data_IF_401568584680
#
_entry.id   IF_401568584680
#
_cell.length_a   1.000
_cell.length_b   1.000
_cell.length_c   1.000
_cell.angle_alpha   90.00
_cell.angle_beta   90.00
_cell.angle_gamma   90.00
#
_symmetry.space_group_name_H-M   'P 1'
#
loop_
_entity.id
_entity.type
_entity.pdbx_description
1 polymer ?
#
# COMPACT_ATOMS: atom_id res chain seq x y z
N UNK A 1 8.96 -19.28 5.39
CA UNK A 1 8.54 -19.26 6.77
C UNK A 1 8.50 -17.50 7.31
N UNK A 2 8.76 -16.59 6.44
CA UNK A 2 8.78 -14.92 6.98
C UNK A 2 6.72 -14.63 6.11
N UNK A 3 6.34 -15.30 5.72
CA UNK A 3 4.86 -14.55 5.33
C UNK A 3 3.66 -15.02 6.27
N UNK A 4 4.08 -15.68 7.69
CA UNK A 4 3.25 -15.91 8.29
C UNK A 4 3.01 -14.93 9.69
N UNK A 5 3.45 -13.81 9.52
CA UNK A 5 3.52 -12.69 10.75
C UNK A 5 2.27 -11.54 10.62
N UNK A 6 2.12 -11.18 9.52
CA UNK A 6 0.67 -11.10 9.27
C UNK A 6 -0.28 -11.59 9.44
N UNK A 7 -0.73 -13.03 9.10
CA UNK A 7 -1.75 -13.59 9.13
C UNK A 7 -1.93 -14.09 11.11
N UNK A 8 -0.66 -14.50 11.59
CA UNK A 8 -0.65 -14.83 12.95
C UNK A 8 -0.92 -13.17 13.90
N UNK A 9 -0.59 -11.97 13.44
CA UNK A 9 -1.02 -10.67 13.71
C UNK A 9 -2.51 -10.60 14.03
N UNK A 10 -3.39 -11.21 13.13
CA UNK A 10 -4.77 -11.22 12.70
C UNK A 10 -5.65 -12.22 13.95
N UNK A 11 -4.86 -12.61 14.47
CA UNK A 11 -5.20 -14.10 15.20
C UNK A 11 -5.44 -13.36 16.70
N UNK A 12 -4.64 -11.99 16.92
CA UNK A 12 -4.62 -11.66 18.28
C UNK A 12 -5.68 -11.44 19.03
N UNK A 13 -6.08 -11.19 20.16
CA UNK A 13 -7.03 -10.63 20.34
C UNK A 13 -6.98 -8.87 20.80
N UNK A 14 -6.35 -8.28 19.63
CA UNK A 14 -6.31 -6.91 19.63
C UNK A 14 -6.02 -6.10 18.30
N UNK A 15 -6.33 -5.16 17.89
CA UNK A 15 -5.51 -4.60 16.52
C UNK A 15 -4.36 -4.71 16.53
N UNK A 16 -3.96 -4.84 15.22
CA UNK A 16 -2.45 -4.60 14.59
C UNK A 16 -2.37 -3.07 14.44
N UNK A 17 -1.44 -2.37 14.85
CA UNK A 17 -1.40 -0.93 15.08
C UNK A 17 -0.54 -0.84 13.59
N UNK A 18 -1.09 -0.09 12.57
CA UNK A 18 -0.08 0.24 11.75
C UNK A 18 0.17 1.58 11.51
N UNK A 19 0.98 2.13 10.38
CA UNK A 19 1.48 3.66 10.59
C UNK A 19 0.16 4.31 9.93
N UNK A 20 1.27 5.63 9.90
CA UNK A 20 0.04 6.96 9.42
C UNK A 20 0.39 7.24 8.16
N UNK A 21 -0.21 8.31 7.65
CA UNK A 21 0.09 9.13 6.33
C UNK A 21 1.47 9.55 6.00
N UNK A 22 2.48 8.76 5.55
CA UNK A 22 4.24 8.46 5.08
C UNK A 22 4.07 9.87 4.42
N UNK A 23 3.50 10.83 3.37
CA UNK A 23 3.79 11.93 2.77
C UNK A 23 3.09 13.16 4.31
N UNK A 24 2.22 13.08 5.41
CA UNK A 24 2.14 14.08 6.10
C UNK A 24 3.62 14.11 6.89
N UNK A 25 4.05 13.05 7.54
CA UNK A 25 5.11 12.70 8.21
C UNK A 25 6.75 13.32 7.31
N UNK A 26 6.62 13.43 6.10
CA UNK A 26 7.76 13.72 5.62
C UNK A 26 7.52 15.22 5.16
N UNK A 27 6.47 16.01 5.15
CA UNK A 27 5.96 17.32 4.61
C UNK A 27 6.39 17.64 6.31
N UNK A 28 6.30 17.53 7.13
CA UNK A 28 6.67 17.63 8.54
C UNK A 28 8.31 17.42 8.79
N UNK A 29 8.87 17.13 8.42
CA UNK A 29 10.23 16.80 8.11
C UNK A 29 11.34 17.75 6.83
N UNK A 30 10.17 18.36 6.24
CA UNK A 30 10.78 19.60 5.07
C UNK A 30 11.02 19.03 4.16
N UNK A 31 10.29 17.57 3.52
CA UNK A 31 10.50 16.99 2.18
C UNK A 31 9.42 18.28 1.19
N UNK A 32 9.78 18.52 0.35
CA UNK A 32 8.71 19.00 -0.85
C UNK A 32 8.05 17.41 -1.29
N UNK A 33 6.65 17.47 -1.54
CA UNK A 33 5.76 16.39 -1.92
C UNK A 33 5.13 17.16 -3.31
N UNK A 34 5.36 18.21 -3.63
CA UNK A 34 4.38 19.14 -4.81
C UNK A 34 4.81 18.30 -6.51
N UNK A 35 5.46 17.31 -6.60
CA UNK A 35 5.43 16.69 -7.49
C UNK A 35 4.28 15.31 -7.91
N UNK A 36 4.38 15.09 -9.48
CA UNK A 36 3.38 14.48 -9.70
C UNK A 36 3.46 12.31 -8.82
N UNK A 37 4.56 11.76 -8.57
CA UNK A 37 5.07 10.87 -7.77
C UNK A 37 5.08 10.90 -6.40
N UNK A 38 4.67 11.90 -5.85
CA UNK A 38 4.60 12.49 -4.13
C UNK A 38 6.18 11.92 -3.57
N UNK A 39 5.46 10.93 -2.70
CA UNK A 39 6.47 9.95 -1.79
C UNK A 39 7.48 9.11 -2.26
N UNK A 40 6.37 9.32 -3.66
CA UNK A 40 7.74 8.01 -4.43
C UNK A 40 8.81 8.21 -5.17
N UNK A 41 8.75 9.73 -5.34
CA UNK A 41 9.89 10.73 -5.65
C UNK A 41 10.73 11.02 -4.98
N UNK A 42 10.80 10.51 -3.53
CA UNK A 42 12.04 10.71 -2.54
C UNK A 42 12.68 9.47 -2.61
N UNK A 43 12.30 8.44 -2.88
CA UNK A 43 13.38 7.41 -3.62
C UNK A 43 14.74 7.75 -4.18
N UNK A 44 14.31 8.34 -5.58
CA UNK A 44 15.02 8.86 -6.12
C UNK A 44 16.05 9.90 -5.51
N UNK A 45 15.44 10.96 -5.04
CA UNK A 45 15.83 12.75 -4.39
C UNK A 45 16.43 12.71 -3.30
N UNK A 46 15.73 11.87 -2.11
CA UNK A 46 15.81 11.83 -0.79
C UNK A 46 15.38 10.44 0.24
N UNK A 47 16.31 9.28 0.00
CA UNK A 47 15.74 7.79 0.57
C UNK A 47 16.09 7.91 1.99
N UNK A 48 17.13 8.47 2.61
CA UNK A 48 17.13 8.63 3.97
C UNK A 48 15.93 9.22 4.55
N UNK A 49 15.00 9.95 4.10
CA UNK A 49 13.80 10.93 4.42
C UNK A 49 12.88 10.23 4.65
N UNK A 50 12.82 8.92 3.79
CA UNK A 50 11.76 7.55 3.89
C UNK A 50 12.08 7.10 5.02
N UNK A 51 13.39 6.68 5.41
CA UNK A 51 14.06 5.56 6.34
C UNK A 51 13.70 6.91 7.88
N UNK A 52 13.67 7.87 7.90
CA UNK A 52 13.53 8.84 8.96
C UNK A 52 12.08 8.66 9.20
N UNK A 53 11.25 9.09 8.41
CA UNK A 53 9.92 9.09 8.64
C UNK A 53 9.35 7.99 9.07
N UNK A 54 9.65 6.87 8.68
CA UNK A 54 9.21 5.20 8.65
C UNK A 54 9.39 4.57 10.33
N UNK A 55 11.12 5.01 10.63
CA UNK A 55 11.54 4.95 12.13
C UNK A 55 10.90 5.76 13.14
N UNK A 56 10.02 7.03 12.21
CA UNK A 56 9.22 7.95 13.43
C UNK A 56 8.08 7.02 13.68
N UNK A 57 7.38 6.35 12.76
CA UNK A 57 6.18 5.54 13.05
C UNK A 57 6.92 4.66 13.61
N UNK A 58 6.91 4.16 14.26
CA UNK A 58 8.27 2.33 14.56
C UNK A 58 8.21 3.29 16.47
N UNK A 59 9.26 4.52 15.98
CA UNK A 59 9.07 4.93 17.83
C UNK A 59 7.73 5.21 18.13
N UNK A 60 6.74 5.86 17.30
CA UNK A 60 5.26 6.18 18.08
C UNK A 60 4.75 4.78 18.16
N UNK A 61 4.92 3.83 17.87
CA UNK A 61 4.12 2.13 18.43
C UNK A 61 3.72 2.13 17.04
N UNK A 62 4.06 1.89 15.79
CA UNK A 62 3.84 1.33 14.74
C UNK A 62 4.09 -0.24 15.18
N UNK A 63 3.11 -1.14 14.68
CA UNK A 63 3.34 -2.62 14.75
C UNK A 63 3.33 -3.00 13.06
N UNK A 64 2.86 -2.29 12.40
CA UNK A 64 3.26 -2.66 10.73
C UNK A 64 3.33 -0.87 10.18
N UNK A 65 4.78 -1.06 8.87
CA UNK A 65 5.08 0.01 7.70
C UNK A 65 4.62 -0.08 6.73
N UNK A 66 4.36 0.50 5.94
CA UNK A 66 3.75 0.91 4.62
C UNK A 66 5.37 1.42 3.76
N UNK A 67 5.99 0.90 2.51
CA UNK A 67 6.63 1.18 1.85
C UNK A 67 5.73 2.76 0.83
N UNK A 68 6.93 3.29 0.70
CA UNK A 68 6.94 4.79 -0.21
C UNK A 68 7.15 4.64 -1.33
N UNK A 69 5.92 3.35 -2.10
CA UNK A 69 5.32 2.90 -3.23
C UNK A 69 4.00 2.59 -3.42
N UNK A 70 3.34 3.57 -2.68
CA UNK A 70 1.62 3.59 -2.84
C UNK A 70 1.57 4.12 -4.64
N UNK A 71 2.27 5.24 -5.11
CA UNK A 71 2.26 6.05 -6.28
C UNK A 71 3.28 5.23 -7.63
N UNK A 72 4.28 4.71 -6.96
CA UNK A 72 5.06 3.84 -7.98
C UNK A 72 4.67 3.16 -8.60
N UNK A 73 5.21 3.19 -10.16
CA UNK A 73 4.54 2.75 -11.38
C UNK A 73 5.80 3.34 -12.25
N UNK A 74 6.16 1.70 -13.33
CA UNK A 74 6.61 1.61 -14.88
C UNK A 74 6.27 3.20 -15.06
N UNK A 75 4.94 3.61 -15.56
CA UNK A 75 4.53 4.68 -16.20
C UNK A 75 4.48 5.94 -15.63
N UNK A 76 4.38 6.11 -13.96
CA UNK A 76 5.30 7.18 -13.25
C UNK A 76 6.67 7.70 -13.10
N UNK A 77 7.31 6.65 -13.52
CA UNK A 77 8.57 6.62 -13.10
C UNK A 77 9.17 7.41 -14.81
N UNK A 78 8.39 6.60 -15.61
CA UNK A 78 9.40 6.82 -16.92
C UNK A 78 8.70 8.66 -17.65
N UNK A 79 7.46 9.11 -17.03
CA UNK A 79 7.39 10.77 -16.78
C UNK A 79 9.15 11.63 -16.18
N UNK A 80 9.42 10.72 -15.67
CA UNK A 80 11.00 11.17 -14.99
C UNK A 80 11.98 11.11 -15.78
N UNK A 81 11.81 10.30 -16.63
CA UNK A 81 12.66 9.86 -18.10
C UNK A 81 13.49 8.39 -17.47
N UNK A 82 13.02 7.54 -16.51
CA UNK A 82 13.69 6.11 -15.93
C UNK A 82 12.75 5.40 -16.80
N UNK A 83 13.67 4.35 -17.52
CA UNK A 83 13.54 2.86 -17.87
C UNK A 83 12.88 1.99 -16.92
N UNK A 84 12.09 0.80 -17.42
CA UNK A 84 11.12 0.30 -16.75
C UNK A 84 12.00 -0.66 -15.87
N UNK A 85 13.44 -0.95 -15.86
CA UNK A 85 14.20 -1.31 -15.16
C UNK A 85 14.67 -0.90 -13.52
N UNK A 86 15.28 0.59 -14.29
CA UNK A 86 15.05 1.78 -13.12
C UNK A 86 14.30 1.59 -11.90
N UNK A 87 12.69 1.93 -12.49
CA UNK A 87 11.49 1.86 -11.77
C UNK A 87 11.43 0.48 -11.05
N UNK A 88 11.42 -0.38 -11.72
CA UNK A 88 11.67 -2.17 -10.97
C UNK A 88 12.31 -1.29 -9.37
N UNK A 89 13.48 -0.90 -10.01
CA UNK A 89 14.66 -0.56 -8.77
C UNK A 89 14.33 -0.29 -7.70
N UNK A 90 13.58 1.00 -8.32
CA UNK A 90 13.12 1.92 -7.03
C UNK A 90 12.16 1.60 -6.31
N UNK A 91 11.08 0.31 -7.09
CA UNK A 91 10.17 -0.37 -5.88
C UNK A 91 10.93 -1.00 -5.12
N UNK A 92 11.70 -1.94 -5.37
CA UNK A 92 12.50 -2.93 -4.32
C UNK A 92 12.89 -1.92 -3.56
N UNK A 93 13.36 -0.72 -3.90
CA UNK A 93 14.43 0.06 -2.83
C UNK A 93 13.62 0.53 -1.49
N UNK A 94 12.38 0.40 -2.43
CA UNK A 94 10.86 1.22 -1.16
C UNK A 94 10.58 -0.13 -0.07
N UNK A 95 10.78 -1.61 -0.39
CA UNK A 95 11.04 -2.22 0.90
C UNK A 95 12.50 -2.23 1.69
N UNK A 96 13.48 -2.16 1.02
CA UNK A 96 14.96 -2.10 1.58
C UNK A 96 15.01 -0.73 2.65
N UNK A 97 14.33 0.04 1.95
CA UNK A 97 14.39 1.36 3.05
C UNK A 97 13.40 0.83 4.40
N UNK A 98 12.14 0.26 4.08
CA UNK A 98 11.44 0.19 5.19
C UNK A 98 12.13 -1.20 5.72
N UNK A 99 12.62 -1.76 5.43
CA UNK A 99 13.65 -2.92 5.92
C UNK A 99 14.78 -2.31 6.97
N UNK A 100 15.59 -1.48 6.30
CA UNK A 100 16.36 -0.67 7.26
C UNK A 100 15.70 -0.01 8.33
N UNK A 101 14.67 0.94 8.16
CA UNK A 101 13.78 2.07 9.32
C UNK A 101 13.71 0.36 10.62
N UNK A 102 13.22 -0.66 9.87
CA UNK A 102 12.54 -1.37 11.18
C UNK A 102 14.32 -2.05 11.73
N UNK A 103 15.24 -2.14 11.11
CA UNK A 103 16.53 -3.17 11.75
C UNK A 103 16.75 -2.15 12.71
N UNK A 104 17.02 -0.82 12.29
CA UNK A 104 17.42 0.71 13.02
C UNK A 104 16.84 0.65 14.35
N UNK A 105 15.05 -0.17 14.23
CA UNK A 105 14.14 0.21 15.27
C UNK A 105 14.89 -0.67 15.97
N UNK A 106 15.30 -2.27 15.88
CA UNK A 106 15.54 -3.23 16.31
C UNK A 106 16.61 -2.79 17.68
N UNK A 107 17.41 -2.76 16.86
CA UNK A 107 18.70 -2.32 17.16
C UNK A 107 18.70 -1.46 18.69
N UNK A 108 17.74 -0.37 18.52
CA UNK A 108 17.68 0.56 19.27
C UNK A 108 16.57 0.47 20.77
N UNK A 109 15.92 -0.85 20.12
CA UNK A 109 14.90 -1.48 21.16
C UNK A 109 15.09 -2.94 21.11
N UNK A 110 16.23 -3.30 21.83
CA UNK A 110 16.68 -4.79 22.24
C UNK A 110 15.71 -5.84 22.78
N UNK A 111 14.55 -5.20 23.65
CA UNK A 111 13.80 -5.31 24.40
C UNK A 111 12.31 -5.56 23.75
N UNK A 112 12.18 -5.39 22.83
CA UNK A 112 10.58 -5.12 21.64
C UNK A 112 10.19 -6.56 21.92
N UNK A 113 8.45 -6.87 22.13
CA UNK A 113 8.49 -8.02 22.18
C UNK A 113 7.42 -8.63 20.54
N UNK A 114 8.06 -7.45 19.46
CA UNK A 114 7.06 -8.02 18.52
C UNK A 114 8.41 -7.63 17.50
N UNK A 115 8.29 -8.45 16.44
CA UNK A 115 8.89 -7.91 15.05
C UNK A 115 8.03 -6.81 14.14
N UNK A 116 8.24 -5.14 13.72
CA UNK A 116 7.42 -4.90 13.43
C UNK A 116 7.18 -5.52 11.26
N UNK A 117 6.45 -5.67 10.99
CA UNK A 117 5.74 -6.05 10.00
C UNK A 117 6.19 -5.25 8.60
N UNK A 118 6.01 -5.56 7.26
CA UNK A 118 6.16 -4.22 5.92
C UNK A 118 5.11 -4.41 5.23
N UNK A 119 4.32 -3.68 5.37
CA UNK A 119 3.71 -3.59 4.08
C UNK A 119 3.59 -3.39 2.80
N UNK A 120 4.03 -4.05 2.11
CA UNK A 120 4.07 -3.84 0.84
C UNK A 120 3.44 -2.75 -0.35
N UNK A 121 3.24 -1.41 -0.27
CA UNK A 121 1.86 -0.92 -0.67
C UNK A 121 1.65 -0.62 -2.04
N UNK A 122 0.11 -0.69 -2.58
CA UNK A 122 0.26 -0.61 -3.49
C UNK A 122 -0.78 -0.05 -3.63
N UNK A 123 -0.77 1.34 -4.46
CA UNK A 123 -2.23 1.90 -4.96
C UNK A 123 -2.70 1.67 -6.14
N UNK A 124 -4.26 2.45 -6.21
CA UNK A 124 -4.56 2.21 -7.61
C UNK A 124 -4.25 3.30 -8.88
N UNK A 125 -4.77 2.53 -9.70
CA UNK A 125 -4.37 3.19 -11.05
C UNK A 125 -4.24 4.58 -11.04
N UNK A 126 -5.63 5.20 -10.59
CA UNK A 126 -5.75 6.32 -10.51
C UNK A 126 -4.69 6.89 -9.49
N UNK A 127 -4.04 6.53 -8.67
CA UNK A 127 -2.92 7.06 -7.60
C UNK A 127 -1.98 7.24 -9.05
N UNK A 128 -1.12 6.65 -10.05
CA UNK A 128 -0.34 7.15 -11.03
C UNK A 128 -0.32 8.21 -11.93
N UNK A 129 -2.25 8.62 -12.02
CA UNK A 129 -2.49 9.57 -12.43
C UNK A 129 -2.91 11.22 -12.48
N UNK A 130 -1.85 11.01 -10.94
CA UNK A 130 -2.17 12.45 -10.45
C UNK A 130 -3.45 13.27 -10.47
N UNK A 131 -4.33 12.55 -10.55
CA UNK A 131 -5.60 13.65 -11.39
C UNK A 131 -7.01 13.53 -10.19
N UNK A 132 -6.81 12.74 -8.99
CA UNK A 132 -7.48 12.54 -7.71
C UNK A 132 -8.31 11.53 -8.29
N UNK A 133 -8.47 10.51 -9.34
CA UNK A 133 -9.15 9.38 -9.85
C UNK A 133 -9.15 7.94 -9.03
N UNK A 134 -8.06 8.20 -8.09
CA UNK A 134 -7.94 7.16 -6.63
C UNK A 134 -9.22 7.30 -6.59
N UNK A 135 -9.83 8.96 -6.45
CA UNK A 135 -11.02 8.93 -5.07
C UNK A 135 -12.69 8.80 -6.20
N UNK A 136 -12.31 8.17 -7.26
CA UNK A 136 -13.65 8.52 -8.31
C UNK A 136 -13.91 6.80 -8.81
N UNK A 137 -12.63 6.53 -8.95
CA UNK A 137 -12.67 4.79 -9.53
C UNK A 137 -13.51 4.44 -11.45
N UNK A 138 -13.71 5.71 -11.97
CA UNK A 138 -13.93 6.10 -13.07
C UNK A 138 -12.87 5.98 -14.38
N UNK A 139 -11.72 5.57 -14.62
CA UNK A 139 -10.81 5.79 -15.03
C UNK A 139 -10.92 5.68 -16.80
N UNK A 140 -12.12 4.92 -17.37
CA UNK A 140 -12.00 4.91 -18.63
C UNK A 140 -10.98 4.13 -19.22
N UNK A 141 -10.35 2.93 -18.75
CA UNK A 141 -9.28 2.31 -18.92
C UNK A 141 -9.98 0.68 -19.05
N UNK A 142 -9.64 0.10 -19.91
CA UNK A 142 -10.32 -1.23 -19.92
C UNK A 142 -9.61 -2.13 -18.96
N UNK A 143 -10.19 -3.39 -18.69
CA UNK A 143 -9.26 -4.49 -17.78
C UNK A 143 -8.22 -4.95 -17.59
N UNK A 144 -7.80 -5.03 -18.77
CA UNK A 144 -6.69 -5.60 -19.23
C UNK A 144 -5.56 -4.05 -19.56
N UNK A 145 -6.00 -3.04 -19.29
CA UNK A 145 -4.70 -2.00 -18.63
C UNK A 145 -4.53 -1.93 -17.68
N UNK A 146 -5.46 -2.20 -16.39
CA UNK A 146 -5.52 -2.63 -15.35
C UNK A 146 -4.68 -3.64 -15.10
N UNK A 147 -5.04 -4.20 -15.73
CA UNK A 147 -4.10 -6.04 -15.55
C UNK A 147 -2.45 -5.63 -15.65
N UNK A 148 -1.95 -5.28 -16.60
CA UNK A 148 -0.88 -4.47 -17.37
C UNK A 148 -0.33 -3.71 -16.52
N UNK A 149 -0.99 -2.88 -16.02
CA UNK A 149 -0.45 -2.20 -14.39
C UNK A 149 -0.09 -2.54 -13.48
N UNK A 150 -0.78 -3.21 -13.41
CA UNK A 150 -0.68 -3.97 -12.15
C UNK A 150 0.32 -5.47 -11.71
N UNK A 151 -0.09 -6.19 -12.91
CA UNK A 151 1.06 -7.36 -12.88
C UNK A 151 2.65 -7.11 -13.25
N UNK A 152 2.70 -5.56 -13.68
CA UNK A 152 4.21 -5.51 -13.46
C UNK A 152 4.56 -4.78 -12.29
N UNK A 153 3.74 -4.74 -10.91
CA UNK A 153 4.48 -4.01 -10.01
C UNK A 153 4.32 -5.71 -8.71
N UNK A 154 2.80 -6.11 -8.90
CA UNK A 154 2.48 -7.15 -7.61
C UNK A 154 3.56 -8.18 -7.56
N UNK A 155 4.45 -9.24 -8.72
CA UNK A 155 5.91 -9.78 -8.68
C UNK A 155 6.86 -9.16 -7.86
N UNK A 156 6.57 -7.69 -7.74
CA UNK A 156 8.63 -7.59 -7.13
C UNK A 156 8.22 -7.60 -5.92
N UNK A 157 6.93 -6.89 -5.20
CA UNK A 157 6.56 -6.59 -3.92
C UNK A 157 6.82 -8.34 -3.68
N UNK A 158 5.78 -9.31 -4.18
CA UNK A 158 5.88 -10.65 -3.79
C UNK A 158 7.09 -11.44 -3.54
N UNK A 159 7.73 -11.02 -4.30
CA UNK A 159 9.70 -11.89 -4.66
C UNK A 159 10.24 -10.97 -3.57
N UNK A 160 10.12 -9.79 -2.77
CA UNK A 160 10.43 -9.23 -1.41
C UNK A 160 10.71 -9.18 -0.29
N UNK A 161 11.13 -8.50 0.24
CA UNK A 161 10.92 -8.65 1.94
C UNK A 161 9.48 -8.39 2.52
N UNK A 162 8.54 -7.49 1.86
CA UNK A 162 7.25 -7.41 2.63
C UNK A 162 6.92 -9.05 3.15
N UNK A 163 6.54 -8.55 3.99
CA UNK A 163 5.31 -9.44 5.14
C UNK A 163 3.86 -9.53 4.40
N UNK A 164 3.62 -8.31 3.67
CA UNK A 164 2.33 -8.49 3.49
C UNK A 164 2.16 -7.12 2.43
N UNK A 165 1.21 -7.37 1.58
CA UNK A 165 0.58 -6.64 0.27
C UNK A 165 -0.55 -5.87 0.26
N UNK A 166 -0.23 -4.73 1.01
CA UNK A 166 -1.36 -3.78 1.00
C UNK A 166 -1.99 -3.08 -0.17
N UNK A 167 -3.16 -3.46 -1.32
CA UNK A 167 -3.86 -3.05 -1.61
C UNK A 167 -4.36 -1.81 -1.63
N UNK A 168 -4.19 -0.74 -1.63
CA UNK A 168 -4.88 0.32 -0.37
C UNK A 168 -5.25 1.31 -2.10
N UNK A 169 -6.43 1.63 -0.86
CA UNK A 169 -7.39 3.07 -1.75
C UNK A 169 -8.00 2.97 -3.03
N UNK A 170 -8.44 1.39 -2.90
CA UNK A 170 -8.76 1.06 -4.52
C UNK A 170 -10.31 1.19 -4.44
N UNK A 171 -10.62 2.61 -5.78
CA UNK A 171 -11.77 2.81 -5.57
C UNK A 171 -13.04 2.20 -6.74
N UNK A 172 -12.63 1.43 -7.28
CA UNK A 172 -13.30 0.93 -8.40
C UNK A 172 -13.54 -0.78 -8.19
N UNK A 173 -14.95 -1.40 -8.76
CA UNK A 173 -14.86 -2.54 -8.80
C UNK A 173 -14.20 -3.45 -9.80
N UNK A 174 -14.48 -2.95 -10.77
CA UNK A 174 -12.97 -3.36 -11.77
C UNK A 174 -11.53 -3.48 -11.27
N UNK A 175 -11.22 -2.77 -10.87
CA UNK A 175 -9.40 -2.83 -10.25
C UNK A 175 -9.81 -4.21 -9.37
N UNK A 176 -10.49 -4.09 -8.56
CA UNK A 176 -10.78 -4.78 -7.42
C UNK A 176 -11.04 -5.87 -8.26
N UNK A 177 -11.71 -6.59 -9.17
CA UNK A 177 -11.38 -7.78 -9.66
C UNK A 177 -10.10 -8.23 -10.27
N UNK A 178 -9.83 -7.28 -11.52
CA UNK A 178 -8.22 -7.60 -11.63
C UNK A 178 -7.28 -7.54 -10.62
N UNK A 179 -7.39 -7.38 -9.70
CA UNK A 179 -6.57 -7.56 -8.03
C UNK A 179 -6.80 -8.60 -7.73
N UNK A 180 -8.37 -9.20 -7.26
CA UNK A 180 -8.21 -10.40 -6.84
C UNK A 180 -7.75 -11.77 -7.90
N UNK A 181 -7.70 -11.41 -9.13
CA UNK A 181 -7.18 -12.13 -10.00
C UNK A 181 -5.77 -12.88 -9.94
N UNK A 182 -4.93 -11.23 -9.68
CA UNK A 182 -3.62 -11.18 -9.87
C UNK A 182 -3.00 -11.82 -8.01
N UNK A 183 -3.51 -11.52 -7.19
CA UNK A 183 -2.81 -11.91 -5.72
C UNK A 183 -3.92 -12.89 -5.68
N UNK A 184 -4.45 -13.69 -6.62
CA UNK A 184 -4.57 -15.42 -6.39
C UNK A 184 -3.24 -16.15 -6.72
N UNK A 185 -2.31 -15.38 -7.49
CA UNK A 185 -0.97 -16.37 -7.67
C UNK A 185 0.39 -15.75 -6.92
N UNK A 186 -0.07 -14.57 -5.74
CA UNK A 186 1.09 -14.64 -5.00
C UNK A 186 1.14 -14.87 -3.95
N UNK A 187 2.38 -15.24 -3.28
CA UNK A 187 2.42 -16.22 -2.20
C UNK A 187 2.56 -15.46 -0.64
N UNK A 188 2.60 -14.17 -1.14
CA UNK A 188 2.67 -13.21 0.34
C UNK A 188 1.21 -12.70 0.61
N UNK A 189 0.59 -13.16 2.05
CA UNK A 189 -0.19 -12.19 2.10
C UNK A 189 -0.89 -11.36 1.84
N UNK A 190 -2.24 -10.85 1.76
CA UNK A 190 -2.80 -9.32 0.79
C UNK A 190 -3.82 -9.05 1.94
N UNK A 191 -4.00 -7.68 2.19
CA UNK A 191 -5.38 -6.95 2.40
C UNK A 191 -5.30 -6.24 0.76
N UNK A 192 -6.61 -5.97 0.88
CA UNK A 192 -7.69 -5.03 0.04
C UNK A 192 -8.45 -4.08 1.10
N UNK A 193 -7.82 -2.26 0.75
CA UNK A 193 -8.67 -1.62 1.39
C UNK A 193 -9.40 -0.89 0.39
N UNK A 194 -10.45 -0.28 0.65
CA UNK A 194 -11.58 0.81 -0.61
C UNK A 194 -11.46 2.03 0.06
N UNK A 195 -11.14 3.32 -0.68
CA UNK A 195 -11.78 4.28 -1.05
C UNK A 195 -13.45 4.04 -0.81
N UNK A 196 -14.11 4.61 0.07
CA UNK A 196 -15.31 4.95 -0.13
C UNK A 196 -16.12 6.56 -0.25
N UNK A 197 -17.10 6.80 -1.12
CA UNK A 197 -18.20 8.01 -1.53
C UNK A 197 -18.86 8.27 -0.15
N UNK A 198 -19.55 7.41 -0.36
CA UNK A 198 -20.54 7.26 1.51
C UNK A 198 -20.35 6.36 2.81
N UNK A 199 -21.41 5.77 3.31
CA UNK A 199 -21.68 5.21 4.34
C UNK A 199 -21.94 3.77 4.02
N UNK A 200 -22.19 3.50 2.68
CA UNK A 200 -22.72 2.30 1.87
C UNK A 200 -21.48 1.74 0.82
N UNK A 201 -20.85 2.81 0.20
CA UNK A 201 -20.51 2.43 -1.38
C UNK A 201 -18.83 2.48 -1.49
N UNK A 202 -18.12 2.09 -2.56
CA UNK A 202 -17.16 2.20 -2.57
C UNK A 202 -17.07 3.70 -3.89
N UNK A 203 -15.88 4.18 -4.19
CA UNK A 203 -16.30 5.38 -4.88
C UNK A 203 -16.55 5.48 -5.99
N UNK A 204 -16.57 4.27 -7.11
CA UNK A 204 -17.61 4.10 -8.15
C UNK A 204 -18.63 3.71 -7.61
N UNK A 205 -19.30 3.70 -6.98
CA UNK A 205 -20.79 3.59 -6.24
C UNK A 205 -21.01 2.12 -6.29
N UNK A 206 -20.55 1.36 -6.30
CA UNK A 206 -20.30 -0.07 -5.89
C UNK A 206 -20.47 -0.37 -4.82
N UNK A 207 -21.45 -1.23 -3.95
CA UNK A 207 -21.59 -1.23 -2.16
C UNK A 207 -20.38 -1.99 -1.45
N UNK A 208 -19.97 -1.58 -0.41
CA UNK A 208 -18.64 -1.86 -0.09
C UNK A 208 -19.15 -3.90 0.59
N UNK A 209 -20.04 -4.11 0.63
CA UNK A 209 -20.72 -5.57 0.65
C UNK A 209 -20.49 -6.57 -0.33
N UNK A 210 -20.55 -5.73 -1.76
CA UNK A 210 -20.51 -6.06 -2.99
C UNK A 210 -18.69 -6.82 -3.02
N UNK A 211 -18.10 -5.47 -2.95
CA UNK A 211 -16.78 -4.87 -3.13
C UNK A 211 -16.07 -6.18 -2.42
N UNK A 212 -16.51 -6.75 -0.80
CA UNK A 212 -15.58 -7.36 -0.21
C UNK A 212 -15.67 -8.59 -0.66
N UNK A 213 -16.86 -8.81 -0.67
CA UNK A 213 -17.35 -10.51 -1.32
C UNK A 213 -16.69 -10.92 -2.24
N UNK A 214 -15.85 -10.30 -3.20
CA UNK A 214 -14.74 -10.82 -4.24
C UNK A 214 -13.72 -11.15 -3.51
N UNK A 215 -13.31 -10.90 -2.20
CA UNK A 215 -12.33 -11.50 -1.40
C UNK A 215 -12.73 -12.68 -0.40
N UNK A 216 -13.83 -12.71 0.34
CA UNK A 216 -14.55 -13.54 1.04
C UNK A 216 -13.77 -15.03 1.66
N UNK A 217 -13.28 -15.82 0.18
CA UNK A 217 -12.56 -16.89 0.44
C UNK A 217 -11.76 -17.27 -0.43
N UNK A 218 -10.92 -15.73 -0.61
CA UNK A 218 -9.77 -15.20 -1.33
C UNK A 218 -8.37 -16.42 -0.77
N UNK A 219 -7.78 -16.97 -1.66
CA UNK A 219 -6.54 -17.62 -1.15
C UNK A 219 -5.24 -16.81 -0.16
N UNK A 220 -4.84 -15.78 -1.22
CA UNK A 220 -3.96 -14.79 -0.85
C UNK A 220 -4.75 -13.51 0.21
N UNK A 221 -5.69 -12.98 0.27
CA UNK A 221 -6.66 -12.03 0.69
C UNK A 221 -6.62 -12.61 1.71
N UNK A 222 -6.29 -12.01 3.27
CA UNK A 222 -6.36 -12.28 4.79
C UNK A 222 -7.47 -11.14 5.22
N UNK A 223 -7.99 -10.08 5.16
CA UNK A 223 -8.32 -8.85 5.46
C UNK A 223 -8.88 -7.63 4.40
N UNK A 224 -9.97 -7.55 4.65
CA UNK A 224 -10.66 -6.25 3.48
C UNK A 224 -10.46 -5.17 4.46
N UNK A 225 -10.41 -3.91 4.28
CA UNK A 225 -10.85 -2.72 5.19
C UNK A 225 -11.12 -1.46 4.21
N UNK A 226 -11.52 -0.06 4.49
CA UNK A 226 -11.06 0.96 3.99
C UNK A 226 -10.51 1.86 4.54
N UNK A 227 -9.49 3.12 3.63
CA UNK A 227 -8.66 3.68 4.07
C UNK A 227 -9.12 5.09 3.33
N UNK A 228 -8.01 6.10 3.48
CA UNK A 228 -8.63 7.61 3.01
C UNK A 228 -10.31 7.92 2.88
N UNK A 229 -11.14 7.29 3.59
CA UNK A 229 -12.80 8.09 3.77
C UNK A 229 -12.73 8.57 4.51
N UNK A 230 -13.65 9.44 4.68
CA UNK A 230 -14.35 10.18 5.68
C UNK A 230 -14.26 9.68 6.58
N UNK A 231 -13.87 10.05 8.05
CA UNK A 231 -14.28 9.04 8.92
C UNK A 231 -15.87 8.96 9.72
N UNK A 232 -16.37 9.87 8.89
CA UNK A 232 -18.11 9.70 9.62
C UNK A 232 -18.80 9.06 8.71
N UNK A 233 -18.04 8.19 8.03
CA UNK A 233 -18.48 7.17 7.36
C UNK A 233 -18.55 5.45 7.84
N UNK A 234 -16.94 5.46 8.69
CA UNK A 234 -16.69 4.32 8.88
C UNK A 234 -17.87 3.73 9.94
N UNK A 235 -18.73 3.86 10.69
CA UNK A 235 -19.77 3.45 11.62
C UNK A 235 -20.94 2.36 10.35
N UNK A 236 -21.02 3.08 9.07
CA UNK A 236 -21.89 2.51 8.24
C UNK A 236 -21.02 1.45 7.56
N UNK A 237 -19.56 1.25 7.37
CA UNK A 237 -18.94 0.34 6.81
C UNK A 237 -17.95 -0.68 7.13
N UNK A 238 -18.27 -0.99 8.78
CA UNK A 238 -17.52 -1.65 9.44
C UNK A 238 -18.90 -3.17 9.90
#
# INVERSE_FOLDING_TARGET
>A
MKKTGFVAALERDRPLIIDGGLSTQLETQGCDLSNALWSASLLLDQPGAIVAATRAFLDAGAECIATASYQASREGFAQRGLSAEEADGLMRLSVELASQARDEFLEANPDTAFTPLIAGSIGPYGAMRHDGSEYWGHYGVSPEVLREFHAARLPLFDASDADVLACETIPSILEAQVLADLLAECETPSWVSFSCADAQHISDGTSVEEAAALFRDHPATHAVGLNCTPPQYAEGLV
#
